data_IF_720660702060
#
_entry.id   IF_720660702060
#
_cell.length_a   1.000
_cell.length_b   1.000
_cell.length_c   1.000
_cell.angle_alpha   90.00
_cell.angle_beta   90.00
_cell.angle_gamma   90.00
#
_symmetry.space_group_name_H-M   'P 1'
#
loop_
_entity.id
_entity.type
_entity.pdbx_description
1 polymer ?
#
# COMPACT_ATOMS: atom_id res chain seq x y z
N UNK A 1 -38.59 -17.49 -21.74
CA UNK A 1 -37.97 -17.07 -20.06
C UNK A 1 -37.34 -17.46 -19.36
N UNK A 2 -35.70 -16.89 -19.71
CA UNK A 2 -34.61 -16.92 -19.28
C UNK A 2 -34.73 -16.36 -18.47
N UNK A 3 -34.45 -16.26 -17.01
CA UNK A 3 -34.17 -15.96 -15.57
C UNK A 3 -32.52 -15.56 -15.63
N UNK A 4 -32.71 -13.89 -15.80
CA UNK A 4 -31.19 -13.06 -15.55
C UNK A 4 -31.06 -13.45 -13.87
N UNK A 5 -30.11 -14.16 -13.57
CA UNK A 5 -29.29 -14.76 -12.25
C UNK A 5 -28.83 -12.98 -12.17
N UNK A 6 -29.13 -12.01 -11.68
CA UNK A 6 -28.35 -10.67 -11.25
C UNK A 6 -27.77 -11.26 -9.89
N UNK A 7 -26.78 -11.81 -9.67
CA UNK A 7 -26.18 -11.93 -8.26
C UNK A 7 -25.40 -10.55 -8.20
N UNK A 8 -25.92 -9.97 -7.61
CA UNK A 8 -25.44 -8.90 -6.78
C UNK A 8 -24.42 -9.55 -6.02
N UNK A 9 -23.01 -8.86 -6.33
CA UNK A 9 -22.12 -8.86 -5.44
C UNK A 9 -22.00 -8.06 -4.64
N UNK A 10 -22.73 -8.66 -3.03
CA UNK A 10 -22.55 -8.14 -2.31
C UNK A 10 -21.07 -7.44 -2.13
N UNK A 11 -20.71 -6.07 -2.00
CA UNK A 11 -19.95 -5.52 -2.16
C UNK A 11 -19.36 -5.75 -0.74
N UNK A 12 -18.33 -6.34 -0.46
CA UNK A 12 -17.46 -6.60 0.64
C UNK A 12 -16.89 -5.56 1.26
N UNK A 13 -17.51 -5.00 2.50
CA UNK A 13 -17.21 -4.28 3.52
C UNK A 13 -15.38 -4.06 3.89
N UNK A 14 -14.59 -3.65 3.29
CA UNK A 14 -12.94 -3.63 3.52
C UNK A 14 -12.48 -3.05 4.50
N UNK A 15 -13.33 -3.15 6.06
CA UNK A 15 -12.63 -2.91 7.27
C UNK A 15 -11.37 -3.97 7.52
N UNK A 16 -10.43 -3.78 7.87
CA UNK A 16 -8.96 -3.95 8.01
C UNK A 16 -8.79 -4.14 9.97
N UNK A 17 -8.91 -4.63 10.72
CA UNK A 17 -8.65 -5.40 12.05
C UNK A 17 -7.50 -6.00 12.30
N UNK A 18 -6.55 -5.72 13.12
CA UNK A 18 -5.41 -5.52 13.39
C UNK A 18 -5.84 -6.24 14.86
N UNK A 19 -5.54 -7.36 15.33
CA UNK A 19 -5.64 -7.66 17.04
C UNK A 19 -4.00 -8.24 17.92
N UNK A 20 -3.80 -7.83 18.44
CA UNK A 20 -3.02 -8.05 19.25
C UNK A 20 -1.36 -8.53 18.11
N UNK A 21 -1.26 -7.77 16.78
CA UNK A 21 0.13 -8.08 15.96
C UNK A 21 1.20 -8.19 16.67
N UNK A 22 1.70 -9.26 16.56
CA UNK A 22 3.26 -9.42 17.41
C UNK A 22 4.14 -10.06 15.86
N UNK A 23 5.47 -8.85 15.46
CA UNK A 23 5.92 -9.50 14.70
C UNK A 23 7.86 -9.27 15.45
N UNK A 24 8.46 -10.85 15.52
CA UNK A 24 9.25 -11.16 15.72
C UNK A 24 10.22 -11.58 14.21
N UNK A 25 11.57 -11.35 14.24
CA UNK A 25 12.51 -11.62 13.46
C UNK A 25 13.53 -12.53 14.23
N UNK A 26 13.14 -14.15 13.75
CA UNK A 26 14.10 -14.54 15.00
C UNK A 26 15.97 -14.09 14.43
N UNK A 27 16.52 -14.71 15.66
CA UNK A 27 17.87 -14.23 15.62
C UNK A 27 18.61 -14.84 14.30
N UNK A 28 19.09 -14.33 13.36
CA UNK A 28 19.75 -15.36 12.72
C UNK A 28 21.42 -15.76 13.34
N UNK A 29 21.37 -16.98 13.01
CA UNK A 29 22.86 -17.54 13.61
C UNK A 29 24.40 -16.75 13.79
N UNK A 30 24.95 -16.62 14.96
CA UNK A 30 25.83 -15.94 15.13
C UNK A 30 26.37 -15.71 14.10
N UNK A 31 26.57 -14.60 12.98
CA UNK A 31 27.73 -13.75 12.23
C UNK A 31 28.95 -13.55 13.31
N UNK A 32 30.51 -14.02 13.10
CA UNK A 32 31.53 -13.93 13.95
C UNK A 32 31.84 -12.52 14.22
N UNK A 33 31.48 -11.87 14.87
CA UNK A 33 32.21 -10.81 15.85
C UNK A 33 33.00 -10.41 14.32
N UNK A 34 32.25 -9.32 13.47
CA UNK A 34 33.37 -7.88 12.71
C UNK A 34 33.81 -6.75 14.23
N UNK A 35 34.70 -7.27 14.19
CA UNK A 35 35.57 -5.55 14.72
C UNK A 35 35.10 -4.57 14.23
N UNK A 36 34.63 -3.44 15.61
CA UNK A 36 34.45 -2.43 15.12
C UNK A 36 33.91 -1.48 14.05
N UNK A 37 32.88 -1.75 14.34
CA UNK A 37 31.87 -0.75 13.60
C UNK A 37 30.91 -0.08 15.00
N UNK A 38 31.13 1.52 14.73
CA UNK A 38 29.71 2.04 16.22
C UNK A 38 28.37 1.61 15.99
N UNK A 39 28.31 0.63 16.88
CA UNK A 39 26.24 0.48 17.00
C UNK A 39 25.66 1.67 16.89
N UNK A 40 24.89 1.66 15.81
CA UNK A 40 24.17 2.60 15.83
C UNK A 40 22.67 2.14 16.36
N UNK A 41 22.78 2.38 17.71
CA UNK A 41 21.45 2.32 18.84
C UNK A 41 20.16 2.31 18.06
N UNK A 42 19.38 1.56 17.34
CA UNK A 42 18.37 1.41 16.99
C UNK A 42 17.41 0.84 18.37
N UNK A 43 16.20 1.73 18.49
CA UNK A 43 15.75 1.33 19.51
C UNK A 43 14.90 0.12 19.03
N UNK A 44 15.16 -1.38 18.68
CA UNK A 44 14.36 -2.07 18.80
C UNK A 44 14.64 -3.11 20.07
N UNK A 45 13.63 -3.66 20.61
CA UNK A 45 14.07 -4.69 21.37
C UNK A 45 14.16 -5.75 21.00
N UNK A 46 15.37 -6.21 21.52
CA UNK A 46 16.11 -7.61 21.25
C UNK A 46 15.73 -8.36 22.63
N UNK A 47 14.91 -9.47 21.77
CA UNK A 47 14.41 -10.74 22.77
C UNK A 47 15.63 -12.03 22.72
N UNK A 48 15.28 -12.80 23.61
CA UNK A 48 15.94 -14.34 23.48
C UNK A 48 15.56 -15.45 22.16
N UNK A 49 13.79 -14.53 21.96
CA UNK A 49 13.59 -15.42 20.40
C UNK A 49 13.72 -14.13 19.20
N UNK A 50 14.85 -13.23 19.48
CA UNK A 50 14.78 -12.12 18.47
C UNK A 50 14.64 -10.88 18.39
N UNK A 51 14.56 -9.67 17.02
CA UNK A 51 14.24 -8.44 17.67
C UNK A 51 12.94 -8.34 16.85
N UNK A 52 12.22 -7.45 17.86
CA UNK A 52 10.83 -7.66 17.73
C UNK A 52 10.79 -6.05 17.02
N UNK A 53 10.17 -6.57 15.47
CA UNK A 53 9.78 -5.32 15.06
C UNK A 53 8.94 -4.45 15.31
N UNK A 54 7.14 -5.49 15.56
CA UNK A 54 6.15 -4.88 16.09
C UNK A 54 5.52 -5.25 17.09
N UNK A 55 5.43 -4.88 18.54
CA UNK A 55 4.61 -5.41 19.71
C UNK A 55 3.46 -5.20 19.91
N UNK A 56 2.63 -6.34 19.74
CA UNK A 56 1.16 -6.17 20.35
C UNK A 56 0.11 -4.53 19.95
N UNK A 57 0.06 -4.43 18.68
CA UNK A 57 -0.38 -3.60 18.12
C UNK A 57 -1.66 -3.86 17.47
N UNK A 58 -2.91 -2.81 17.93
CA UNK A 58 -4.38 -3.42 17.88
C UNK A 58 -4.45 -1.97 16.80
N UNK A 59 -5.84 -2.63 15.67
CA UNK A 59 -6.03 -1.13 14.59
C UNK A 59 -7.39 -1.52 14.40
N UNK A 60 -8.85 -0.83 14.27
CA UNK A 60 -9.41 -1.08 13.57
C UNK A 60 -9.39 -0.24 12.40
N UNK A 61 -9.69 -0.17 11.13
CA UNK A 61 -9.51 0.91 10.38
C UNK A 61 -11.07 0.29 9.49
N UNK A 62 -12.26 1.60 9.62
CA UNK A 62 -13.37 1.23 8.57
C UNK A 62 -13.32 1.14 7.29
N UNK A 63 -14.62 0.61 6.88
CA UNK A 63 -14.58 0.36 5.09
C UNK A 63 -14.34 1.92 5.07
N UNK A 64 -13.66 1.91 3.99
CA UNK A 64 -13.46 3.40 3.22
C UNK A 64 -12.58 4.72 4.13
N UNK A 65 -12.16 4.07 5.05
CA UNK A 65 -11.81 5.14 6.01
C UNK A 65 -9.76 5.40 5.38
N UNK A 66 -9.37 6.09 5.38
CA UNK A 66 -8.22 6.59 5.20
C UNK A 66 -7.31 6.86 6.04
N UNK A 67 -6.53 6.13 6.38
CA UNK A 67 -5.12 6.51 8.26
C UNK A 67 -3.86 6.59 7.12
N UNK A 68 -3.13 7.09 8.04
CA UNK A 68 -1.88 7.40 7.91
C UNK A 68 -1.26 7.07 9.54
N UNK A 69 -0.01 6.29 9.15
CA UNK A 69 0.43 5.43 10.16
C UNK A 69 1.84 6.42 10.19
N UNK A 70 1.81 7.02 10.91
CA UNK A 70 3.49 8.05 11.12
C UNK A 70 3.84 7.77 12.24
N UNK A 71 4.89 8.22 12.12
CA UNK A 71 6.51 7.94 13.17
C UNK A 71 7.89 7.47 12.97
N UNK A 72 8.71 7.68 13.72
CA UNK A 72 10.11 7.51 13.37
C UNK A 72 10.29 6.27 12.50
N UNK A 73 11.95 6.66 11.79
CA UNK A 73 12.09 5.12 11.01
C UNK A 73 12.42 3.85 11.92
N UNK A 74 12.01 3.14 11.15
CA UNK A 74 12.22 1.34 12.76
C UNK A 74 10.91 1.59 13.36
N UNK A 75 10.08 2.15 13.56
CA UNK A 75 9.18 1.95 14.66
C UNK A 75 8.10 0.57 14.06
N UNK A 76 8.26 -0.05 12.87
CA UNK A 76 7.44 -1.37 12.30
C UNK A 76 6.62 -0.87 11.53
N UNK A 77 6.35 0.47 10.96
CA UNK A 77 5.26 0.98 10.15
C UNK A 77 4.67 0.06 9.10
N UNK A 78 6.18 -0.13 8.40
CA UNK A 78 6.41 -0.78 6.84
C UNK A 78 6.04 -2.12 6.82
N UNK A 79 6.87 -2.80 8.00
CA UNK A 79 6.18 -4.32 8.52
C UNK A 79 5.05 -4.23 8.68
N UNK A 80 4.27 -3.58 9.64
CA UNK A 80 2.74 -3.51 9.67
C UNK A 80 2.19 -3.65 8.48
N UNK A 81 2.59 -2.67 7.46
CA UNK A 81 2.00 -2.64 5.81
C UNK A 81 2.24 -3.42 5.22
N UNK A 82 3.15 -4.38 5.58
CA UNK A 82 3.85 -5.54 4.57
C UNK A 82 2.85 -6.62 5.26
N UNK A 83 2.89 -7.12 6.56
CA UNK A 83 1.49 -7.95 7.04
C UNK A 83 0.48 -8.12 6.66
N UNK A 84 0.10 -6.94 6.60
CA UNK A 84 -1.00 -6.30 5.96
C UNK A 84 -1.39 -6.87 4.24
N UNK A 85 -0.11 -6.64 3.91
CA UNK A 85 0.18 -7.27 2.26
C UNK A 85 0.66 -8.14 1.89
N UNK A 86 0.43 -9.52 2.97
CA UNK A 86 1.06 -10.91 3.17
C UNK A 86 2.28 -11.28 2.48
N UNK A 87 3.07 -9.85 2.66
CA UNK A 87 4.89 -10.04 2.44
C UNK A 87 5.27 -10.43 3.08
N UNK A 88 5.07 -10.14 4.44
CA UNK A 88 5.52 -10.67 6.19
C UNK A 88 5.00 -11.75 7.01
N UNK A 89 5.12 -12.16 7.35
CA UNK A 89 4.38 -13.23 8.06
C UNK A 89 3.83 -12.85 9.81
N UNK A 90 2.92 -12.95 9.97
CA UNK A 90 2.45 -12.44 11.80
C UNK A 90 3.15 -13.58 12.77
N UNK A 91 3.87 -13.36 13.54
CA UNK A 91 4.41 -14.28 14.91
C UNK A 91 3.05 -14.78 15.51
N UNK A 92 2.19 -13.58 16.07
CA UNK A 92 1.30 -13.67 16.61
C UNK A 92 0.20 -12.63 16.49
N UNK A 93 -0.81 -12.98 16.80
CA UNK A 93 -1.93 -12.02 16.89
C UNK A 93 -3.14 -12.41 15.20
N UNK A 94 -3.74 -11.90 15.11
CA UNK A 94 -4.84 -12.07 14.02
C UNK A 94 -5.05 -10.61 13.09
N UNK A 95 -5.05 -10.75 11.64
CA UNK A 95 -5.12 -9.70 11.00
C UNK A 95 -6.73 -10.16 10.12
N UNK A 96 -7.40 -9.08 10.03
CA UNK A 96 -8.77 -9.90 9.30
C UNK A 96 -8.64 -8.45 8.30
N UNK A 97 -9.39 -9.11 7.10
CA UNK A 97 -9.99 -7.84 6.04
C UNK A 97 -11.51 -8.23 5.80
N UNK A 98 -12.44 -7.45 6.03
CA UNK A 98 -13.72 -7.95 6.17
C UNK A 98 -13.96 -9.04 7.09
N UNK A 99 -14.30 -9.93 6.58
CA UNK A 99 -14.78 -10.65 8.13
C UNK A 99 -13.67 -12.07 7.70
N UNK A 100 -12.98 -11.93 7.18
CA UNK A 100 -12.01 -13.14 6.79
C UNK A 100 -10.53 -12.97 7.44
N UNK A 101 -10.56 -14.16 8.11
CA UNK A 101 -8.62 -13.95 8.58
C UNK A 101 -7.74 -14.15 7.85
N UNK A 102 -6.56 -13.13 7.88
CA UNK A 102 -5.88 -13.06 6.62
C UNK A 102 -4.32 -14.04 6.76
N UNK A 103 -4.07 -14.36 8.45
CA UNK A 103 -2.67 -14.47 8.20
C UNK A 103 -2.35 -15.32 7.78
N UNK A 104 -2.87 -16.45 7.16
CA UNK A 104 -2.12 -17.53 6.04
C UNK A 104 -2.36 -17.48 4.28
N UNK A 105 -3.28 -16.57 4.25
CA UNK A 105 -3.61 -15.76 3.00
C UNK A 105 -2.68 -15.47 2.39
N UNK A 106 -2.43 -16.28 1.09
CA UNK A 106 -1.36 -15.63 0.42
C UNK A 106 -1.49 -14.56 -0.34
N UNK A 107 -0.85 -12.97 -0.55
CA UNK A 107 -0.48 -11.83 -1.44
C UNK A 107 -1.49 -11.85 -2.51
N UNK A 108 -1.57 -13.01 -3.31
CA UNK A 108 -2.23 -12.85 -4.66
C UNK A 108 -3.86 -12.98 -4.42
N UNK A 109 -4.07 -13.52 -3.44
CA UNK A 109 -5.37 -13.98 -2.89
C UNK A 109 -6.22 -12.58 -2.09
N UNK A 110 -5.09 -11.73 -1.40
CA UNK A 110 -6.03 -10.89 -1.07
C UNK A 110 -6.47 -9.68 -1.38
N UNK A 111 -7.53 -9.50 -1.45
CA UNK A 111 -7.97 -8.07 -2.20
C UNK A 111 -7.02 -6.80 -2.12
N UNK A 112 -6.27 -6.57 -2.60
CA UNK A 112 -5.37 -5.51 -1.71
C UNK A 112 -4.00 -4.97 -3.15
N UNK A 113 -3.80 -4.01 -3.01
CA UNK A 113 -3.37 -3.33 -3.82
C UNK A 113 -1.90 -2.81 -2.91
N UNK A 114 -0.67 -2.84 -3.33
CA UNK A 114 0.71 -1.65 -2.81
C UNK A 114 0.95 -1.15 -3.74
N UNK A 115 1.80 0.34 -3.10
CA UNK A 115 2.53 1.15 -3.81
C UNK A 115 3.73 0.87 -2.79
N UNK A 116 5.02 0.63 -3.46
CA UNK A 116 5.60 0.92 -3.18
C UNK A 116 6.74 1.54 -2.73
N UNK A 117 7.56 2.04 -2.01
CA UNK A 117 8.39 3.33 -1.65
C UNK A 117 9.55 3.60 -3.19
N UNK A 118 9.93 1.90 -3.96
CA UNK A 118 10.86 2.33 -4.99
C UNK A 118 9.51 2.28 -6.06
N UNK A 119 8.65 2.33 -6.17
CA UNK A 119 7.56 2.21 -7.71
C UNK A 119 7.65 0.77 -7.97
N UNK A 120 8.81 0.01 -7.93
CA UNK A 120 8.73 -1.66 -8.40
C UNK A 120 8.12 -1.27 -9.72
N UNK A 121 8.59 -0.96 -11.07
CA UNK A 121 8.17 -0.75 -11.99
C UNK A 121 9.21 -2.18 -12.57
N UNK A 122 8.27 -2.29 -13.61
CA UNK A 122 9.00 -3.63 -14.44
C UNK A 122 9.47 -2.60 -15.61
N UNK A 123 10.92 -2.70 -15.74
CA UNK A 123 11.51 -1.55 -17.07
C UNK A 123 11.45 -2.11 -18.11
N UNK A 124 11.37 -3.36 -18.13
CA UNK A 124 11.47 -3.79 -19.83
C UNK A 124 9.98 -3.74 -20.32
N UNK A 125 9.10 -2.92 -19.79
CA UNK A 125 7.51 -3.09 -20.07
C UNK A 125 7.21 -1.44 -20.22
N UNK A 126 6.55 -0.97 -20.95
CA UNK A 126 5.66 0.28 -21.50
C UNK A 126 5.35 0.62 -19.61
N UNK A 127 4.54 2.19 -19.84
CA UNK A 127 3.69 2.12 -18.85
C UNK A 127 2.65 1.69 -18.91
N UNK A 128 1.71 1.51 -20.37
CA UNK A 128 0.64 0.65 -20.43
C UNK A 128 0.34 -0.70 -19.94
N UNK A 129 1.84 -1.33 -20.32
CA UNK A 129 2.22 -3.05 -20.20
C UNK A 129 1.98 -3.13 -18.40
N UNK A 130 3.14 -2.03 -17.41
CA UNK A 130 3.02 -1.75 -16.05
C UNK A 130 1.40 -2.19 -15.72
N UNK A 131 0.65 -1.10 -15.82
CA UNK A 131 -0.86 -1.17 -15.31
C UNK A 131 -1.49 -2.48 -16.09
N UNK A 132 -1.26 -2.88 -16.97
CA UNK A 132 -2.12 -3.98 -17.52
C UNK A 132 -1.79 -5.33 -16.88
N UNK A 133 -0.63 -5.42 -16.18
CA UNK A 133 -0.22 -6.64 -16.04
C UNK A 133 -1.04 -7.75 -15.26
N UNK A 134 -1.35 -7.04 -14.16
CA UNK A 134 -1.63 -8.16 -13.22
C UNK A 134 -3.71 -8.75 -13.76
N UNK A 135 -4.06 -7.44 -14.40
CA UNK A 135 -4.94 -7.72 -15.59
C UNK A 135 -5.01 -9.03 -16.29
N UNK A 136 -3.74 -9.31 -16.96
CA UNK A 136 -3.53 -10.00 -18.30
C UNK A 136 -2.81 -11.11 -17.25
N UNK A 137 -2.31 -11.26 -15.77
CA UNK A 137 -1.87 -12.47 -15.42
C UNK A 137 -4.00 -13.27 -14.84
N UNK A 138 -4.77 -12.21 -14.01
CA UNK A 138 -6.04 -12.89 -14.06
C UNK A 138 -7.01 -12.90 -15.33
N UNK A 139 -6.28 -13.24 -16.55
CA UNK A 139 -7.04 -13.16 -17.74
C UNK A 139 -8.13 -12.78 -18.69
N UNK A 140 -7.87 -11.42 -17.98
CA UNK A 140 -9.37 -10.03 -18.08
C UNK A 140 -9.22 -9.97 -19.71
N UNK A 141 -10.25 -9.76 -20.09
CA UNK A 141 -10.85 -9.75 -21.52
C UNK A 141 -9.69 -7.95 -21.99
N UNK A 142 -8.96 -8.59 -23.26
CA UNK A 142 -8.48 -7.18 -23.59
C UNK A 142 -9.32 -5.89 -23.67
N UNK A 143 -10.66 -5.86 -24.17
CA UNK A 143 -10.96 -4.66 -24.40
C UNK A 143 -11.62 -4.11 -22.75
N UNK A 144 -11.54 -4.80 -21.82
CA UNK A 144 -11.70 -4.36 -20.20
C UNK A 144 -10.74 -3.90 -20.46
N UNK A 145 -9.35 -4.67 -20.04
CA UNK A 145 -7.71 -4.68 -20.17
C UNK A 145 -7.80 -2.77 -20.26
N UNK A 146 -8.26 -2.72 -21.73
CA UNK A 146 -8.05 -1.35 -22.16
C UNK A 146 -8.41 -0.15 -21.63
N UNK A 147 -10.05 -0.66 -21.49
CA UNK A 147 -10.88 0.05 -20.78
C UNK A 147 -10.11 0.55 -19.28
N UNK A 148 -10.03 -0.11 -18.75
CA UNK A 148 -9.91 -0.12 -17.08
C UNK A 148 -8.16 0.96 -17.10
N UNK A 149 -6.84 0.72 -17.82
CA UNK A 149 -6.30 1.35 -17.80
C UNK A 149 -5.88 2.79 -18.59
N UNK A 150 -6.70 2.41 -19.43
CA UNK A 150 -7.09 4.27 -19.99
C UNK A 150 -7.92 5.34 -18.67
N UNK A 151 -8.98 4.69 -18.31
CA UNK A 151 -9.48 5.32 -16.96
C UNK A 151 -8.80 5.91 -16.33
N UNK A 152 -8.01 4.46 -15.60
CA UNK A 152 -6.93 4.83 -14.71
C UNK A 152 -5.74 5.89 -14.98
N UNK A 153 -5.35 5.61 -16.44
CA UNK A 153 -4.52 7.08 -16.78
C UNK A 153 -4.83 8.48 -17.09
N UNK A 154 -6.56 8.64 -17.24
CA UNK A 154 -6.49 9.73 -17.50
C UNK A 154 -7.17 10.49 -15.70
N UNK A 155 -7.25 9.63 -14.92
CA UNK A 155 -7.13 9.66 -13.63
C UNK A 155 -5.92 10.39 -13.21
N UNK A 156 -4.79 9.71 -13.45
CA UNK A 156 -3.25 10.22 -13.01
C UNK A 156 -2.44 11.10 -14.17
N UNK A 157 -3.54 11.39 -15.13
CA UNK A 157 -3.02 12.70 -16.42
C UNK A 157 -1.23 12.30 -16.57
N UNK A 158 -1.80 10.48 -17.67
CA UNK A 158 -0.47 9.59 -17.50
C UNK A 158 -1.01 9.30 -18.89
N UNK A 159 -1.59 9.67 -19.46
CA UNK A 159 -2.26 8.91 -20.94
C UNK A 159 -1.57 9.06 -22.18
N UNK A 160 -0.71 10.19 -21.99
CA UNK A 160 0.19 10.64 -23.17
C UNK A 160 1.57 10.01 -22.92
N UNK A 161 2.00 9.37 -21.68
CA UNK A 161 2.95 8.51 -21.61
C UNK A 161 2.72 6.89 -21.63
N UNK A 162 1.75 6.85 -22.21
CA UNK A 162 1.24 4.62 -22.01
C UNK A 162 2.33 4.19 -22.67
N UNK A 163 2.55 4.32 -23.79
CA UNK A 163 3.53 3.83 -24.84
C UNK A 163 4.98 3.90 -24.30
N UNK A 164 5.53 4.81 -23.10
CA UNK A 164 7.03 5.31 -22.53
C UNK A 164 7.19 3.87 -21.79
N UNK A 165 8.65 3.61 -21.80
CA UNK A 165 9.61 2.74 -20.67
C UNK A 165 9.55 3.24 -19.77
N UNK A 166 9.59 3.14 -17.96
CA UNK A 166 9.85 3.76 -16.97
C UNK A 166 10.87 4.76 -16.71
N UNK A 167 12.38 4.20 -17.73
CA UNK A 167 13.29 5.05 -17.97
C UNK A 167 13.48 6.57 -18.32
N UNK A 168 12.19 6.85 -19.50
CA UNK A 168 11.81 7.75 -20.09
C UNK A 168 11.21 8.75 -19.32
N UNK A 169 10.55 8.74 -17.76
CA UNK A 169 9.71 8.99 -16.84
C UNK A 169 10.56 9.70 -16.08
N UNK A 170 9.99 10.97 -15.23
CA UNK A 170 10.18 11.64 -14.50
C UNK A 170 9.81 10.69 -13.30
N UNK A 171 10.17 11.61 -11.71
CA UNK A 171 10.22 10.63 -10.21
C UNK A 171 8.47 10.67 -10.47
N UNK A 172 7.77 11.92 -10.41
CA UNK A 172 6.48 11.86 -10.27
C UNK A 172 5.57 10.79 -11.43
N UNK A 173 6.38 11.02 -12.71
CA UNK A 173 5.55 10.18 -13.36
C UNK A 173 5.48 8.50 -13.16
N UNK A 174 6.85 7.98 -13.00
CA UNK A 174 6.68 6.92 -12.51
C UNK A 174 6.11 6.07 -10.79
N UNK A 175 6.06 7.60 -10.13
CA UNK A 175 4.93 7.44 -9.26
C UNK A 175 3.29 7.33 -9.46
N UNK A 176 3.04 8.09 -10.71
CA UNK A 176 1.81 7.81 -11.02
C UNK A 176 1.65 6.48 -11.82
N UNK A 177 2.41 6.03 -12.28
CA UNK A 177 2.18 4.66 -13.16
C UNK A 177 2.18 3.30 -12.10
N UNK A 178 2.73 3.52 -10.89
CA UNK A 178 2.84 2.96 -10.30
C UNK A 178 1.67 2.94 -9.07
N UNK A 179 0.97 4.07 -8.84
CA UNK A 179 -0.81 3.94 -8.38
C UNK A 179 -1.37 3.38 -9.62
N UNK A 180 -1.26 4.34 -10.87
CA UNK A 180 -1.86 3.31 -11.85
C UNK A 180 -2.21 1.91 -12.11
N UNK A 181 -1.15 1.08 -11.73
CA UNK A 181 -1.31 -0.19 -11.82
C UNK A 181 -1.52 -1.12 -10.37
N UNK A 182 -1.90 0.39 -9.32
CA UNK A 182 -2.52 -0.56 -8.28
C UNK A 182 -4.13 -0.46 -8.14
N UNK A 183 -4.66 0.90 -8.81
CA UNK A 183 -5.93 1.69 -9.19
C UNK A 183 -6.76 0.67 -10.27
N UNK A 184 -5.99 0.01 -10.96
CA UNK A 184 -6.52 -1.13 -12.53
C UNK A 184 -7.34 -2.25 -11.57
N UNK A 185 -6.57 -2.36 -10.49
CA UNK A 185 -6.90 -4.17 -9.99
C UNK A 185 -8.44 -3.16 -9.16
N UNK A 186 -9.05 -2.16 -8.37
CA UNK A 186 -9.97 -1.59 -8.09
C UNK A 186 -9.93 -2.78 -6.83
N UNK A 187 -9.09 -2.53 -6.22
CA UNK A 187 -8.86 -3.41 -4.71
C UNK A 187 -9.64 -3.10 -3.71
N UNK A 188 -9.61 -3.72 -2.37
CA UNK A 188 -10.87 -3.56 -1.51
C UNK A 188 -10.02 -3.02 -0.36
N UNK A 189 -8.45 -2.90 -0.53
CA UNK A 189 -7.59 -2.15 0.85
C UNK A 189 -6.64 -1.75 -0.09
N UNK A 190 -5.89 -0.45 -0.24
CA UNK A 190 -4.90 0.07 -1.04
C UNK A 190 -3.79 0.76 -0.32
N UNK A 191 -2.74 0.14 0.03
CA UNK A 191 -1.57 0.10 0.79
C UNK A 191 -0.75 1.25 0.01
N UNK A 192 0.04 1.99 0.96
CA UNK A 192 0.95 2.57 0.40
C UNK A 192 2.52 2.86 1.54
N UNK A 193 3.46 2.06 0.91
CA UNK A 193 4.69 2.23 1.94
C UNK A 193 5.55 3.42 1.57
N UNK A 194 5.64 4.74 2.23
CA UNK A 194 6.32 5.70 2.00
C UNK A 194 6.58 6.55 0.58
N UNK A 195 4.71 6.43 -0.43
CA UNK A 195 5.10 7.25 -1.81
C UNK A 195 5.96 8.11 -2.09
N UNK A 196 6.44 9.11 -1.47
CA UNK A 196 6.51 10.71 -1.78
C UNK A 196 7.91 10.78 -1.33
N UNK A 197 8.47 9.70 -0.58
CA UNK A 197 10.04 10.02 -0.03
C UNK A 197 11.25 9.95 -1.00
N UNK A 198 10.76 9.63 -2.32
CA UNK A 198 11.67 9.38 -3.27
C UNK A 198 12.17 10.37 -4.59
N UNK A 199 10.78 11.72 -3.76
CA UNK A 199 10.60 13.06 -4.22
C UNK A 199 11.43 13.99 -4.21
N UNK A 200 11.37 15.21 -4.99
CA UNK A 200 11.73 16.69 -4.21
C UNK A 200 10.96 16.93 -3.68
N UNK A 201 10.77 18.31 -2.96
CA UNK A 201 9.74 18.99 -2.29
C UNK A 201 8.73 19.74 -2.83
N UNK A 202 9.29 20.12 -4.24
CA UNK A 202 8.26 21.06 -5.09
C UNK A 202 7.57 19.48 -5.54
N UNK A 203 7.60 18.02 -6.03
CA UNK A 203 7.04 17.59 -6.62
C UNK A 203 6.19 16.67 -5.76
N UNK A 204 7.14 16.42 -4.69
CA UNK A 204 6.19 15.65 -3.14
C UNK A 204 4.61 16.77 -2.82
N UNK A 205 4.82 18.20 -2.89
CA UNK A 205 3.62 18.85 -2.58
C UNK A 205 2.73 18.55 -3.59
N UNK A 206 2.89 18.33 -5.12
CA UNK A 206 2.22 18.45 -6.18
C UNK A 206 1.72 16.96 -5.50
N UNK A 207 2.14 16.05 -5.71
CA UNK A 207 2.02 14.13 -4.91
C UNK A 207 1.30 13.99 -4.18
N UNK A 208 1.09 15.18 -3.34
CA UNK A 208 -0.08 15.01 -1.90
C UNK A 208 -1.00 15.49 -2.75
N UNK A 209 -1.16 16.17 -3.05
CA UNK A 209 -2.77 17.11 -3.98
C UNK A 209 -3.28 15.98 -4.54
N UNK A 210 -2.54 15.18 -5.49
CA UNK A 210 -3.25 13.81 -6.51
C UNK A 210 -3.61 12.77 -5.73
N UNK A 211 -2.76 12.54 -4.69
CA UNK A 211 -3.39 11.79 -3.73
C UNK A 211 -4.42 11.67 -3.11
N UNK A 212 -4.57 12.88 -2.49
CA UNK A 212 -6.17 13.22 -1.85
C UNK A 212 -7.35 13.45 -2.99
N UNK A 213 -6.98 13.94 -4.67
CA UNK A 213 -7.99 13.79 -5.14
C UNK A 213 -8.16 12.74 -5.90
N UNK A 214 -7.10 11.65 -5.89
CA UNK A 214 -7.45 10.25 -6.00
C UNK A 214 -8.36 9.44 -5.23
N UNK A 215 -7.86 9.88 -3.23
CA UNK A 215 -9.37 9.56 -2.43
C UNK A 215 -10.37 9.42 -2.70
N UNK A 216 -11.04 11.25 -2.64
CA UNK A 216 -12.33 11.12 -3.36
C UNK A 216 -12.54 10.45 -4.55
N UNK A 217 -12.18 10.05 -5.58
CA UNK A 217 -12.37 9.27 -6.60
C UNK A 217 -12.52 8.31 -6.68
N UNK A 218 -11.87 7.41 -5.83
CA UNK A 218 -11.45 6.37 -5.50
C UNK A 218 -12.19 5.55 -3.84
N UNK A 219 -13.34 4.66 -4.40
CA UNK A 219 -14.08 4.44 -3.16
C UNK A 219 -13.54 3.04 -2.52
N UNK A 220 -12.22 2.80 -1.44
CA UNK A 220 -11.76 1.97 -0.90
C UNK A 220 -10.77 2.61 0.09
N UNK A 221 -10.66 1.19 1.20
CA UNK A 221 -9.68 1.72 1.81
C UNK A 221 -8.35 2.41 2.38
N UNK A 222 -7.68 2.85 2.81
CA UNK A 222 -6.57 3.40 2.35
C UNK A 222 -5.79 3.23 3.68
N UNK A 223 -4.58 2.71 3.31
CA UNK A 223 -3.60 2.56 4.59
C UNK A 223 -1.96 3.24 4.08
N UNK A 224 -1.70 4.44 4.35
CA UNK A 224 -0.41 5.50 4.28
C UNK A 224 0.71 5.31 4.91
N UNK A 225 1.19 5.03 4.85
CA UNK A 225 2.75 5.13 5.65
C UNK A 225 3.64 6.47 5.49
N UNK A 226 4.20 7.24 6.35
CA UNK A 226 5.16 7.73 5.97
C UNK A 226 5.88 8.76 7.36
N UNK A 227 7.11 8.83 7.24
CA UNK A 227 7.61 9.45 8.44
C UNK A 227 7.79 10.74 8.26
N UNK A 228 6.88 11.64 7.57
CA UNK A 228 6.96 13.14 7.44
C UNK A 228 5.69 13.71 8.06
N UNK A 229 5.45 13.86 9.01
CA UNK A 229 4.22 14.85 9.84
C UNK A 229 3.68 15.79 9.08
N UNK A 230 4.14 16.94 8.72
CA UNK A 230 3.59 17.82 7.56
C UNK A 230 2.72 16.82 6.23
N UNK A 231 3.45 15.86 6.27
CA UNK A 231 2.79 15.11 4.69
C UNK A 231 1.40 13.87 5.25
N UNK A 232 1.16 13.52 6.90
CA UNK A 232 0.49 12.59 7.41
C UNK A 232 -0.78 14.12 7.19
N UNK A 233 -0.56 15.27 8.61
CA UNK A 233 -1.34 16.16 8.65
C UNK A 233 -2.06 16.99 7.56
N UNK A 234 -1.67 17.48 6.38
CA UNK A 234 -2.05 17.62 4.63
C UNK A 234 -3.00 16.45 4.65
N UNK A 235 -2.36 14.91 4.09
CA UNK A 235 -3.40 14.33 3.94
C UNK A 235 -4.99 13.97 5.00
N UNK A 236 -4.47 13.98 6.32
CA UNK A 236 -5.56 13.94 7.24
C UNK A 236 -6.65 15.61 7.26
N UNK A 237 -6.08 16.39 7.17
CA UNK A 237 -6.87 17.29 6.87
C UNK A 237 -7.99 18.01 5.82
N UNK A 238 -7.21 17.05 4.61
CA UNK A 238 -8.70 16.69 3.78
C UNK A 238 -8.95 15.70 3.67
N UNK A 239 -9.40 14.37 4.54
CA UNK A 239 -10.04 13.80 4.54
C UNK A 239 -10.89 13.49 5.83
N UNK A 240 -10.91 14.23 6.57
CA UNK A 240 -12.01 14.88 7.24
C UNK A 240 -13.20 16.20 7.38
N UNK A 241 -13.88 15.71 6.97
CA UNK A 241 -15.44 16.43 7.21
C UNK A 241 -16.07 17.01 8.44
N UNK A 242 -15.33 16.30 9.54
CA UNK A 242 -15.45 16.04 10.99
C UNK A 242 -14.10 16.59 11.76
N UNK A 243 -14.68 18.22 12.27
CA UNK A 243 -13.37 18.56 13.91
C UNK A 243 -13.67 17.83 14.77
N UNK A 244 -13.66 16.47 14.88
CA UNK A 244 -14.22 15.95 15.87
C UNK A 244 -12.80 15.05 16.64
N UNK A 245 -11.96 14.49 15.47
CA UNK A 245 -11.01 13.46 15.89
C UNK A 245 -9.97 13.73 15.54
N UNK A 246 -8.74 14.24 16.32
CA UNK A 246 -7.50 14.55 16.71
C UNK A 246 -7.17 13.79 17.36
N UNK A 247 -6.96 12.47 17.31
CA UNK A 247 -6.14 11.49 17.86
C UNK A 247 -4.66 11.29 18.01
#
# INVERSE_FOLDING_TARGET
MRRQNGRSRKKNMAKVSLRNIKKVYPNSAPKKKAKDQPEKKHNLQITDEGVVAVQEFNLDIADKEFIVLVGPSGCGKSTTLRMIAGLEDITAGELYIGDKLMNDVAPKDRDIAMVFQNYALYPHMTVYENMAFSLKLKKTPKDEIDRKVKEAAEILDITQYLDRKPKALSGGQRQRVAIGRAIVRNPAVFLMDEPLSNLDAKLRNQMRAEIIKLRQRIDTTFVYVTHDQTEAMTCLLYTSDAADDLI
#
